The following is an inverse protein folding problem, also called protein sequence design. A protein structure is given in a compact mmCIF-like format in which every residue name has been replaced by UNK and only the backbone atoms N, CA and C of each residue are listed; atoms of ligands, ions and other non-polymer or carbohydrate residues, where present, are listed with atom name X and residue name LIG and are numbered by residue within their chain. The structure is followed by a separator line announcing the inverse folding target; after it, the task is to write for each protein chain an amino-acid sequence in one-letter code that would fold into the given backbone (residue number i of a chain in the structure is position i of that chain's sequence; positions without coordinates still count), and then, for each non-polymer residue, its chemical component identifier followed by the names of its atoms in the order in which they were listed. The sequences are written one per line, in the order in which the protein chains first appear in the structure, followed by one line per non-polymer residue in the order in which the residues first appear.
data_IF_809710264856
#
_entry.id   IF_809710264856
#
_cell.length_a   1.000
_cell.length_b   1.000
_cell.length_c   1.000
_cell.angle_alpha   90.00
_cell.angle_beta   90.00
_cell.angle_gamma   90.00
#
_symmetry.space_group_name_H-M   'P 1'
#
loop_
_entity.id
_entity.type
_entity.pdbx_description
1 polymer ?
#
# COMPACT_ATOMS: atom_id res chain seq x y z
N UNK A 1 28.89 7.36 -15.59
CA UNK A 1 28.14 7.40 -13.93
C UNK A 1 27.10 7.37 -14.73
N UNK A 2 26.06 6.84 -13.39
CA UNK A 2 24.68 6.37 -13.43
C UNK A 2 24.28 7.84 -13.23
N UNK A 3 23.55 8.88 -14.00
CA UNK A 3 23.16 9.95 -12.88
C UNK A 3 21.83 8.63 -12.45
N UNK A 4 21.69 8.69 -11.09
CA UNK A 4 20.66 7.94 -10.30
C UNK A 4 19.62 9.07 -10.58
N UNK A 5 18.80 9.31 -10.75
CA UNK A 5 16.96 10.21 -10.81
C UNK A 5 16.68 9.87 -9.77
N UNK A 6 16.70 10.75 -8.69
CA UNK A 6 16.01 10.43 -7.47
C UNK A 6 14.65 10.73 -7.53
N UNK A 7 14.10 10.04 -7.24
CA UNK A 7 12.29 9.48 -8.22
C UNK A 7 12.19 9.89 -9.16
N UNK A 8 12.87 8.94 -10.09
CA UNK A 8 12.81 8.43 -11.17
C UNK A 8 11.76 7.44 -11.29
N UNK A 9 10.47 7.12 -11.91
CA UNK A 9 9.80 5.87 -12.07
C UNK A 9 10.64 4.73 -12.31
N UNK A 10 10.03 3.49 -11.54
CA UNK A 10 10.82 2.55 -11.62
C UNK A 10 10.22 1.77 -12.87
N UNK A 11 11.03 1.67 -14.03
CA UNK A 11 10.53 1.06 -15.41
C UNK A 11 11.03 -0.81 -14.71
N UNK A 12 10.09 -1.70 -14.66
CA UNK A 12 10.23 -3.30 -14.87
C UNK A 12 10.08 -3.01 -16.28
N UNK A 13 10.76 -3.78 -17.78
CA UNK A 13 10.49 -4.35 -18.62
C UNK A 13 10.09 -5.66 -18.74
N UNK A 14 8.41 -5.40 -18.94
CA UNK A 14 7.17 -6.84 -18.60
C UNK A 14 7.87 -7.85 -19.85
N UNK A 15 7.29 -8.76 -19.38
CA UNK A 15 7.27 -9.89 -20.82
C UNK A 15 6.01 -9.29 -21.44
N UNK A 16 6.30 -9.94 -22.70
CA UNK A 16 4.93 -9.97 -24.09
C UNK A 16 3.69 -10.49 -23.36
N UNK A 17 2.14 -10.07 -23.09
CA UNK A 17 1.58 -10.78 -23.10
C UNK A 17 0.98 -11.65 -24.18
N UNK A 18 0.45 -13.03 -23.93
CA UNK A 18 0.20 -13.72 -24.95
C UNK A 18 -0.93 -12.93 -26.57
N UNK A 19 -0.91 -14.02 -27.42
CA UNK A 19 -0.96 -12.98 -28.82
C UNK A 19 -2.77 -13.08 -28.87
N UNK A 20 -3.04 -14.38 -28.34
CA UNK A 20 -4.58 -14.63 -27.90
C UNK A 20 -5.38 -13.77 -27.09
N UNK A 21 -4.54 -12.95 -26.32
CA UNK A 21 -5.17 -12.08 -25.49
C UNK A 21 -6.25 -10.78 -26.07
N UNK A 22 -7.27 -11.35 -25.55
CA UNK A 22 -8.03 -9.59 -25.60
C UNK A 22 -8.01 -9.04 -24.24
N UNK A 23 -7.84 -7.72 -24.87
CA UNK A 23 -8.18 -6.09 -23.75
C UNK A 23 -9.32 -5.38 -24.03
N UNK A 24 -9.87 -5.29 -22.96
CA UNK A 24 -10.98 -4.37 -23.10
C UNK A 24 -11.00 -3.42 -21.80
N UNK A 25 -11.10 -1.96 -22.17
CA UNK A 25 -11.12 -0.83 -21.02
C UNK A 25 -12.74 -0.92 -20.36
N UNK A 26 -12.56 -0.82 -18.93
CA UNK A 26 -14.25 -0.30 -18.77
C UNK A 26 -14.35 1.13 -17.56
N UNK A 27 -15.51 1.65 -17.68
CA UNK A 27 -15.54 2.60 -16.59
C UNK A 27 -17.07 1.64 -15.85
N UNK A 28 -16.32 2.07 -14.67
CA UNK A 28 -17.34 1.52 -13.30
C UNK A 28 -17.93 2.54 -12.78
N UNK A 29 -19.41 2.38 -12.10
CA UNK A 29 -19.74 3.75 -11.42
C UNK A 29 -19.63 2.71 -9.91
N UNK A 30 -19.01 3.31 -9.00
CA UNK A 30 -18.88 2.84 -7.39
C UNK A 30 -20.49 3.16 -6.41
N UNK A 31 -20.73 2.40 -5.85
CA UNK A 31 -21.50 2.52 -4.77
C UNK A 31 -22.39 4.05 -4.24
N UNK A 32 -20.93 5.05 -4.09
CA UNK A 32 -21.02 6.05 -4.02
C UNK A 32 -21.45 6.88 -5.04
N UNK A 33 -21.11 6.66 -5.95
CA UNK A 33 -21.65 7.35 -7.49
C UNK A 33 -20.21 7.67 -8.05
N UNK A 34 -19.20 7.36 -7.44
CA UNK A 34 -18.05 8.04 -7.80
C UNK A 34 -17.69 6.91 -9.30
N UNK A 35 -16.56 7.48 -10.29
CA UNK A 35 -16.12 6.64 -11.40
C UNK A 35 -14.64 6.70 -11.22
N UNK A 36 -14.71 4.96 -11.66
CA UNK A 36 -13.43 4.14 -11.37
C UNK A 36 -13.04 3.31 -12.81
N UNK A 37 -11.72 3.24 -12.86
CA UNK A 37 -11.48 2.48 -14.60
C UNK A 37 -10.69 1.22 -14.28
N UNK A 38 -10.52 0.41 -15.34
CA UNK A 38 -9.99 -0.99 -15.13
C UNK A 38 -10.03 -1.47 -16.41
N UNK A 39 -9.17 -2.32 -16.84
CA UNK A 39 -8.63 -3.30 -17.87
C UNK A 39 -8.93 -4.58 -17.60
N UNK A 40 -9.68 -4.97 -18.42
CA UNK A 40 -9.85 -6.35 -18.44
C UNK A 40 -8.88 -7.26 -19.51
N UNK A 41 -8.07 -8.38 -19.31
CA UNK A 41 -7.15 -8.99 -20.15
C UNK A 41 -7.96 -10.22 -19.94
N UNK A 42 -8.14 -10.89 -21.14
CA UNK A 42 -8.57 -12.46 -21.38
C UNK A 42 -8.02 -13.42 -22.03
N UNK A 43 -7.89 -14.38 -21.29
CA UNK A 43 -7.30 -15.36 -22.39
C UNK A 43 -8.50 -16.37 -22.55
N UNK A 44 -8.87 -17.01 -23.88
CA UNK A 44 -9.45 -18.29 -24.22
C UNK A 44 -9.33 -18.81 -23.38
N UNK A 45 -11.00 -19.29 -22.69
CA UNK A 45 -11.17 -20.05 -21.54
C UNK A 45 -10.88 -20.15 -20.27
N UNK A 46 -10.68 -18.67 -19.89
CA UNK A 46 -10.36 -18.61 -18.83
C UNK A 46 -11.64 -18.31 -17.71
N UNK A 47 -11.50 -19.35 -16.36
CA UNK A 47 -13.02 -19.06 -15.44
C UNK A 47 -12.19 -18.24 -14.71
N UNK A 48 -11.20 -18.39 -13.98
CA UNK A 48 -10.63 -18.05 -12.96
C UNK A 48 -9.74 -16.54 -13.19
N UNK A 49 -10.22 -15.18 -12.43
CA UNK A 49 -9.84 -13.80 -13.07
C UNK A 49 -8.41 -13.51 -11.66
N UNK A 50 -7.24 -12.77 -11.70
CA UNK A 50 -7.19 -12.08 -11.05
C UNK A 50 -6.89 -10.77 -10.68
N UNK A 51 -7.08 -10.53 -9.47
CA UNK A 51 -8.04 -9.27 -9.60
C UNK A 51 -6.74 -7.47 -9.24
N UNK A 52 -5.96 -6.79 -9.80
CA UNK A 52 -4.64 -6.47 -9.32
C UNK A 52 -5.27 -4.77 -8.64
N UNK A 53 -5.08 -4.61 -7.57
CA UNK A 53 -5.52 -2.79 -7.72
C UNK A 53 -4.72 -2.51 -6.25
N UNK A 54 -4.05 -1.53 -6.55
CA UNK A 54 -3.47 -0.74 -5.24
C UNK A 54 -3.98 0.52 -4.66
N UNK A 55 -3.88 1.10 -3.87
CA UNK A 55 -4.63 2.10 -3.31
C UNK A 55 -3.98 3.66 -3.85
N UNK A 56 -2.44 3.45 -4.16
CA UNK A 56 -1.66 4.63 -4.75
C UNK A 56 -1.48 4.47 -6.10
N UNK A 57 -1.22 3.29 -6.59
CA UNK A 57 -0.43 3.43 -7.88
C UNK A 57 -1.89 2.84 -8.92
N UNK A 58 -1.21 3.16 -10.23
CA UNK A 58 -1.87 2.75 -11.29
C UNK A 58 -1.13 0.93 -11.49
N UNK A 59 -1.85 0.16 -11.31
CA UNK A 59 -1.59 -1.54 -11.87
C UNK A 59 -1.65 -2.20 -13.30
N UNK A 60 -2.44 -1.00 -14.03
CA UNK A 60 -2.55 -1.26 -15.84
C UNK A 60 -1.25 -1.93 -16.16
N UNK A 61 0.09 -1.81 -15.93
CA UNK A 61 0.86 -2.34 -16.25
C UNK A 61 1.91 -2.97 -15.46
N UNK A 62 1.16 -3.86 -14.28
CA UNK A 62 1.76 -4.72 -13.09
C UNK A 62 2.89 -5.79 -13.80
N UNK A 63 3.89 -5.76 -13.55
CA UNK A 63 4.68 -6.99 -13.74
C UNK A 63 3.76 -8.97 -13.74
N UNK A 64 3.05 -8.65 -12.72
CA UNK A 64 2.56 -10.23 -13.02
C UNK A 64 1.15 -10.26 -13.81
N UNK A 65 0.79 -9.27 -14.90
CA UNK A 65 0.14 -9.21 -15.47
C UNK A 65 0.75 -10.18 -16.55
N UNK A 66 1.66 -10.23 -17.45
CA UNK A 66 1.49 -10.84 -18.60
C UNK A 66 2.14 -12.50 -18.47
N UNK A 67 2.60 -12.59 -16.91
CA UNK A 67 2.90 -14.12 -16.03
C UNK A 67 2.01 -14.67 -15.18
N UNK A 68 0.38 -14.24 -15.40
CA UNK A 68 -0.95 -14.40 -15.30
C UNK A 68 -1.48 -15.05 -16.12
N UNK A 69 -1.27 -13.96 -17.41
CA UNK A 69 -1.80 -14.62 -18.58
C UNK A 69 -1.33 -15.66 -19.48
N UNK A 70 0.29 -15.53 -19.27
CA UNK A 70 0.66 -16.83 -19.66
C UNK A 70 0.52 -18.30 -19.52
N UNK A 71 -0.04 -18.11 -17.69
CA UNK A 71 -0.92 -19.16 -16.67
C UNK A 71 -2.25 -19.54 -17.57
N UNK A 72 -2.84 -18.97 -17.85
CA UNK A 72 -4.56 -19.50 -18.45
C UNK A 72 -5.23 -18.44 -17.45
N UNK A 73 -4.91 -17.93 -16.72
CA UNK A 73 -6.02 -16.89 -15.77
C UNK A 73 -5.82 -15.25 -16.20
N UNK A 74 -7.41 -14.98 -16.17
CA UNK A 74 -7.81 -13.53 -16.57
C UNK A 74 -7.17 -12.62 -15.71
N UNK A 75 -7.13 -11.35 -15.93
CA UNK A 75 -6.67 -10.61 -15.45
C UNK A 75 -6.85 -9.33 -15.58
N UNK A 76 -7.62 -8.34 -14.38
CA UNK A 76 -8.58 -7.76 -13.93
C UNK A 76 -7.43 -6.32 -13.33
N UNK A 77 -7.04 -5.00 -13.92
CA UNK A 77 -5.99 -4.23 -13.22
C UNK A 77 -7.14 -2.85 -13.02
N UNK A 78 -7.44 -2.70 -11.88
CA UNK A 78 -7.91 -1.22 -12.01
C UNK A 78 -7.58 0.02 -10.77
N UNK A 79 -7.93 1.06 -11.03
CA UNK A 79 -7.94 2.28 -10.48
C UNK A 79 -8.48 2.46 -9.15
N UNK A 80 -8.26 3.24 -8.16
CA UNK A 80 -8.64 4.10 -7.44
C UNK A 80 -8.97 5.35 -8.11
N UNK A 81 -10.46 5.48 -7.50
CA UNK A 81 -10.52 6.84 -7.81
C UNK A 81 -9.58 8.07 -7.81
N UNK A 82 -8.68 7.93 -6.92
CA UNK A 82 -6.99 9.03 -6.53
C UNK A 82 -5.96 8.22 -6.83
N UNK A 83 -5.65 7.90 -7.96
CA UNK A 83 -5.07 7.18 -8.73
C UNK A 83 -3.62 8.04 -8.64
N UNK A 84 -2.11 7.75 -8.36
CA UNK A 84 -1.25 8.70 -7.95
C UNK A 84 -1.20 10.09 -7.06
N UNK A 85 -2.34 9.95 -6.61
CA UNK A 85 -2.73 11.29 -5.50
C UNK A 85 -2.89 10.94 -3.95
N UNK A 86 -1.77 11.14 -3.17
CA UNK A 86 -2.04 10.84 -1.88
C UNK A 86 -2.95 11.86 -0.64
N UNK A 87 -2.59 13.10 -1.80
CA UNK A 87 -3.48 14.03 -0.99
C UNK A 87 -5.21 14.15 -0.42
N UNK A 88 -5.93 13.01 -1.28
CA UNK A 88 -7.38 12.21 -1.22
C UNK A 88 -7.28 11.23 -0.86
N UNK A 89 -6.39 10.32 -0.43
CA UNK A 89 -6.67 9.15 -0.79
C UNK A 89 -7.15 8.70 0.69
N UNK A 90 -7.99 8.01 0.45
CA UNK A 90 -8.88 7.47 1.98
C UNK A 90 -8.88 6.09 1.43
N UNK A 91 -8.58 5.14 2.05
CA UNK A 91 -8.62 3.50 1.84
C UNK A 91 -10.27 2.93 2.34
N UNK A 92 -11.32 3.65 2.89
CA UNK A 92 -12.48 3.67 2.86
C UNK A 92 -13.22 3.44 1.63
N UNK A 93 -13.14 4.81 0.68
CA UNK A 93 -13.58 5.22 -0.62
C UNK A 93 -13.22 3.87 -1.44
N UNK A 94 -11.65 3.73 -1.00
CA UNK A 94 -11.10 2.54 -1.72
C UNK A 94 -11.57 0.97 -1.98
N UNK A 95 -11.92 0.75 -0.82
CA UNK A 95 -12.92 -0.55 -0.80
C UNK A 95 -14.22 -0.43 -1.20
N UNK A 96 -14.94 0.40 -1.64
CA UNK A 96 -16.29 1.16 -2.12
C UNK A 96 -15.30 1.17 -4.04
N UNK A 97 -14.37 1.55 -4.81
CA UNK A 97 -13.68 1.41 -5.86
C UNK A 97 -13.65 0.06 -6.08
N UNK A 98 -13.23 -0.92 -4.83
CA UNK A 98 -12.77 -2.42 -5.34
C UNK A 98 -13.73 -3.03 -5.30
N UNK A 99 -14.58 -2.79 -4.45
CA UNK A 99 -16.03 -3.58 -4.68
C UNK A 99 -17.17 -3.30 -5.86
N UNK A 100 -16.81 -2.09 -6.76
CA UNK A 100 -17.12 -2.22 -8.04
C UNK A 100 -16.72 -3.44 -8.78
N UNK A 101 -15.41 -3.18 -8.96
CA UNK A 101 -14.83 -4.09 -9.93
C UNK A 101 -14.87 -5.84 -9.72
N UNK A 102 -14.94 -5.88 -8.50
CA UNK A 102 -15.77 -7.68 -7.78
C UNK A 102 -16.72 -7.79 -8.21
N UNK A 103 -18.02 -7.21 -8.19
CA UNK A 103 -19.32 -7.01 -8.54
C UNK A 103 -19.35 -7.09 -10.11
N UNK A 104 -18.58 -6.09 -11.32
CA UNK A 104 -18.80 -6.43 -12.18
C UNK A 104 -18.12 -7.47 -12.89
N UNK A 105 -16.93 -7.81 -12.05
CA UNK A 105 -16.70 -9.66 -12.41
C UNK A 105 -17.49 -10.48 -12.25
N UNK A 106 -18.18 -10.47 -11.08
CA UNK A 106 -18.97 -11.62 -10.96
C UNK A 106 -19.97 -11.82 -12.01
N UNK A 107 -20.07 -10.05 -12.49
CA UNK A 107 -21.93 -10.29 -13.10
C UNK A 107 -21.35 -10.37 -14.89
N UNK A 108 -19.88 -10.50 -15.03
CA UNK A 108 -18.99 -11.16 -16.64
C UNK A 108 -19.32 -12.70 -16.35
N UNK A 109 -19.77 -13.29 -14.99
CA UNK A 109 -19.89 -15.07 -15.44
C UNK A 109 -18.41 -15.38 -15.05
N UNK A 110 -17.44 -14.52 -14.15
CA UNK A 110 -16.12 -15.48 -13.45
C UNK A 110 -16.38 -16.42 -12.50
N UNK A 111 -16.07 -17.64 -12.48
CA UNK A 111 -16.70 -18.77 -11.26
C UNK A 111 -15.42 -17.98 -10.41
N UNK A 112 -14.60 -17.85 -10.59
CA UNK A 112 -13.52 -17.23 -9.44
C UNK A 112 -12.89 -16.37 -9.39
N UNK A 113 -13.31 -15.40 -8.36
CA UNK A 113 -11.90 -14.14 -8.07
C UNK A 113 -11.18 -14.11 -7.34
N UNK A 114 -9.92 -13.75 -7.77
CA UNK A 114 -8.96 -13.64 -6.90
C UNK A 114 -8.24 -12.37 -6.34
N UNK A 115 -8.46 -11.60 -5.37
CA UNK A 115 -7.18 -10.62 -5.18
C UNK A 115 -5.99 -10.65 -5.17
N UNK A 116 -5.24 -9.90 -5.87
CA UNK A 116 -3.85 -9.65 -6.05
C UNK A 116 -3.23 -8.62 -5.63
N UNK A 117 -2.57 -8.46 -4.24
CA UNK A 117 -2.05 -7.34 -3.76
C UNK A 117 -0.79 -7.46 -3.70
N UNK A 118 -0.50 -6.41 -4.03
CA UNK A 118 1.51 -6.26 -4.20
C UNK A 118 1.53 -4.73 -3.17
N UNK A 119 2.28 -5.56 -2.04
CA UNK A 119 2.83 -4.03 -1.89
C UNK A 119 1.72 -3.78 -0.88
N UNK A 120 0.88 -2.21 -0.83
CA UNK A 120 0.06 -1.54 -0.16
C UNK A 120 -1.02 -1.98 -0.76
N UNK A 121 -1.21 -2.54 -1.80
CA UNK A 121 -2.37 -3.22 -2.53
C UNK A 121 -2.86 -4.40 -1.92
N UNK A 122 -2.00 -5.40 -0.84
CA UNK A 122 -2.45 -5.96 0.22
C UNK A 122 -2.93 -6.00 1.33
N UNK A 123 -2.99 -5.03 1.60
CA UNK A 123 -3.65 -4.16 2.82
C UNK A 123 -4.93 -3.85 2.30
N UNK A 124 -4.77 -3.29 1.41
CA UNK A 124 -6.13 -2.99 0.62
C UNK A 124 -6.74 -4.22 0.20
N UNK A 125 -6.84 -5.41 -0.24
CA UNK A 125 -7.08 -6.41 -0.43
C UNK A 125 -7.54 -7.04 1.13
N UNK A 126 -6.33 -6.56 1.85
CA UNK A 126 -6.83 -7.70 3.31
C UNK A 126 -8.33 -6.77 3.92
N UNK A 127 -8.13 -5.37 3.75
CA UNK A 127 -9.80 -4.95 4.38
C UNK A 127 -10.48 -5.11 3.20
N UNK A 128 -10.85 -5.29 2.26
CA UNK A 128 -11.92 -5.29 1.29
C UNK A 128 -12.39 -6.76 1.85
N UNK A 129 -11.48 -7.66 1.96
CA UNK A 129 -11.78 -9.28 2.40
C UNK A 129 -12.83 -9.25 3.98
N UNK A 130 -11.83 -8.75 4.90
CA UNK A 130 -12.32 -8.23 6.34
C UNK A 130 -13.94 -7.24 5.96
N UNK A 131 -14.28 -6.44 5.35
CA UNK A 131 -15.20 -5.73 5.39
C UNK A 131 -16.86 -6.44 4.52
N UNK A 132 -15.88 -7.47 3.59
CA UNK A 132 -16.88 -8.30 2.92
C UNK A 132 -17.77 -9.27 2.87
N UNK A 133 -16.58 -9.82 4.60
CA UNK A 133 -17.13 -10.93 5.23
C UNK A 133 -17.57 -10.75 6.15
N UNK A 134 -17.78 -9.21 6.31
CA UNK A 134 -18.67 -8.72 7.39
C UNK A 134 -20.54 -8.82 6.99
N UNK A 135 -21.40 -8.91 8.31
CA UNK A 135 -22.71 -8.46 7.87
C UNK A 135 -22.43 -6.87 7.72
N UNK A 136 -23.14 -6.73 6.59
CA UNK A 136 -23.78 -4.83 6.49
C UNK A 136 -23.74 -3.95 7.39
N UNK A 137 -24.27 -4.03 8.78
CA UNK A 137 -24.37 -3.11 9.53
C UNK A 137 -23.01 -3.13 10.26
N UNK A 138 -22.27 -4.02 10.32
CA UNK A 138 -21.24 -4.63 11.47
C UNK A 138 -20.02 -3.96 10.51
N UNK A 139 -20.21 -3.41 8.77
CA UNK A 139 -18.92 -2.88 7.93
C UNK A 139 -18.98 -1.29 8.65
N UNK A 140 -17.11 -0.49 8.42
CA UNK A 140 -16.83 0.61 8.54
C UNK A 140 -18.31 1.75 7.78
N UNK A 141 -18.29 2.39 9.39
CA UNK A 141 -19.61 3.56 8.77
C UNK A 141 -18.90 4.96 8.79
N UNK A 142 -17.97 5.29 9.37
CA UNK A 142 -17.48 6.37 9.10
C UNK A 142 -15.60 6.30 9.09
N UNK A 143 -15.21 7.08 8.73
CA UNK A 143 -13.96 7.46 8.21
C UNK A 143 -12.64 7.50 9.35
N UNK A 144 -11.40 7.70 9.58
CA UNK A 144 -10.78 7.63 10.75
C UNK A 144 -11.20 9.49 11.06
N UNK A 145 -11.30 10.23 10.51
CA UNK A 145 -11.23 11.78 10.24
C UNK A 145 -13.27 12.02 10.88
N UNK A 146 -14.15 10.50 11.38
CA UNK A 146 -15.30 10.71 11.37
C UNK A 146 -16.40 11.01 10.11
N UNK A 147 -16.14 11.02 8.98
CA UNK A 147 -16.36 11.40 7.67
C UNK A 147 -17.27 10.33 7.56
N UNK A 148 -18.59 10.43 7.17
CA UNK A 148 -19.55 9.42 7.24
C UNK A 148 -19.19 8.16 5.51
N UNK A 149 -19.13 6.92 5.41
CA UNK A 149 -18.80 5.77 4.28
C UNK A 149 -20.07 5.00 4.57
N UNK A 150 -21.05 5.16 3.24
CA UNK A 150 -21.81 3.90 3.12
C UNK A 150 -21.39 2.74 2.80
N UNK A 151 -20.41 1.67 3.25
CA UNK A 151 -20.17 0.20 3.30
C UNK A 151 -21.12 -0.93 3.17
N UNK A 152 -22.56 -0.20 4.39
CA UNK A 152 -23.42 -0.95 4.19
C UNK A 152 -24.42 -1.45 3.12
N UNK A 153 -24.37 -0.40 2.70
CA UNK A 153 -25.29 -0.57 1.48
C UNK A 153 -24.53 -0.72 0.03
N UNK A 154 -22.96 -1.10 -0.14
CA UNK A 154 -22.24 -1.11 -1.08
C UNK A 154 -22.59 -2.63 -1.26
N UNK A 155 -22.92 -3.08 -2.29
CA UNK A 155 -22.70 -5.22 -2.65
C UNK A 155 -21.22 -5.07 -2.34
N UNK A 156 -20.87 -6.44 -1.76
CA UNK A 156 -19.57 -6.51 -1.91
C UNK A 156 -19.00 -7.74 -1.69
N UNK A 157 -19.01 -8.66 -3.19
CA UNK A 157 -18.94 -9.85 -2.98
C UNK A 157 -17.41 -10.34 -2.44
N UNK A 158 -17.70 -11.53 -1.61
CA UNK A 158 -16.24 -12.28 -1.27
C UNK A 158 -15.52 -13.06 -2.16
N UNK A 159 -14.20 -12.74 -2.66
CA UNK A 159 -13.64 -13.20 -2.98
C UNK A 159 -13.27 -14.41 -2.85
N UNK A 160 -12.72 -15.49 -3.74
CA UNK A 160 -12.68 -16.84 -3.70
C UNK A 160 -11.25 -17.52 -3.12
N UNK A 161 -10.15 -16.17 -3.69
CA UNK A 161 -8.94 -16.92 -2.87
C UNK A 161 -7.70 -15.54 -2.72
N UNK A 162 -7.18 -15.14 -2.31
CA UNK A 162 -6.19 -14.12 -1.88
C UNK A 162 -4.54 -14.69 -2.45
N UNK A 163 -3.70 -13.46 -3.17
CA UNK A 163 -2.71 -14.01 -3.31
C UNK A 163 -1.99 -12.04 -3.01
N UNK A 164 -0.72 -12.15 -1.71
CA UNK A 164 -0.46 -11.23 -1.33
C UNK A 164 1.40 -11.13 -1.42
N UNK A 165 1.52 -10.38 -2.23
CA UNK A 165 2.94 -10.33 -3.18
C UNK A 165 3.73 -9.10 -2.32
N UNK A 166 5.07 -9.25 -1.78
CA UNK A 166 5.63 -8.61 -0.87
C UNK A 166 4.81 -7.60 -0.16
N UNK A 167 3.65 -8.39 0.40
CA UNK A 167 3.25 -6.92 1.35
C UNK A 167 3.63 -6.21 2.42
N UNK A 168 3.28 -5.41 2.84
CA UNK A 168 3.26 -4.60 3.79
C UNK A 168 2.56 -4.25 4.83
N UNK A 169 2.38 -3.94 6.30
CA UNK A 169 1.62 -3.73 7.12
C UNK A 169 0.54 -2.91 6.96
N UNK A 170 0.89 -2.58 6.19
CA UNK A 170 -0.20 -1.19 5.75
C UNK A 170 0.60 0.49 5.69
N UNK A 171 0.53 1.19 4.57
CA UNK A 171 0.93 2.47 4.13
C UNK A 171 1.06 3.39 5.63
N UNK A 172 0.32 3.25 6.68
CA UNK A 172 0.77 3.95 8.03
C UNK A 172 1.49 3.06 8.79
N UNK A 173 1.93 1.91 8.75
CA UNK A 173 2.93 1.13 9.67
C UNK A 173 4.29 1.10 8.94
N UNK A 174 3.93 1.05 7.63
CA UNK A 174 4.87 1.90 6.49
C UNK A 174 5.57 3.01 7.01
N UNK A 175 4.92 4.52 7.24
CA UNK A 175 5.35 5.61 7.24
C UNK A 175 6.05 5.69 8.48
N UNK A 176 5.36 4.71 9.43
CA UNK A 176 5.75 4.94 10.96
C UNK A 176 7.31 4.88 10.97
N UNK A 177 7.57 3.60 10.03
CA UNK A 177 9.02 3.19 10.42
C UNK A 177 9.96 4.08 9.27
N UNK A 178 9.39 4.89 8.57
CA UNK A 178 9.65 5.41 7.42
C UNK A 178 10.03 7.34 8.03
N UNK A 179 9.36 7.73 8.69
CA UNK A 179 9.31 9.02 9.51
C UNK A 179 10.70 9.85 10.15
N UNK A 180 11.32 10.37 9.52
CA UNK A 180 12.01 11.01 10.23
C UNK A 180 11.92 12.02 11.66
N UNK A 181 12.28 10.94 12.36
CA UNK A 181 12.29 11.57 14.10
C UNK A 181 12.62 12.99 14.17
N UNK A 182 14.25 13.18 13.96
CA UNK A 182 14.80 14.25 13.77
C UNK A 182 13.94 16.14 13.72
N UNK A 183 13.29 15.81 12.87
CA UNK A 183 12.27 16.78 12.22
C UNK A 183 11.73 17.88 13.52
N UNK A 184 12.31 18.92 14.15
CA UNK A 184 11.63 19.76 14.80
C UNK A 184 10.53 20.64 14.82
N UNK A 185 10.36 21.09 13.71
CA UNK A 185 9.67 21.89 12.82
C UNK A 185 8.80 21.52 11.06
N UNK A 186 7.74 20.95 11.36
CA UNK A 186 7.07 20.91 10.60
C UNK A 186 7.04 22.32 9.56
N UNK A 187 6.85 23.05 9.46
CA UNK A 187 7.17 24.19 9.04
C UNK A 187 8.67 24.51 8.09
N UNK A 188 9.79 23.87 8.53
CA UNK A 188 11.08 23.95 8.07
C UNK A 188 11.63 22.59 7.80
N UNK A 189 11.67 22.29 6.06
CA UNK A 189 12.45 21.44 5.78
C UNK A 189 13.58 20.88 6.30
N UNK A 190 14.50 21.72 6.90
CA UNK A 190 15.57 21.84 7.29
C UNK A 190 16.31 21.66 8.70
N UNK A 191 14.82 21.68 9.44
CA UNK A 191 14.98 21.63 11.07
C UNK A 191 15.44 20.59 11.32
N UNK A 192 16.32 20.39 12.20
CA UNK A 192 17.17 19.01 12.78
C UNK A 192 17.53 18.84 14.21
N UNK A 193 17.05 17.77 14.87
CA UNK A 193 17.48 17.27 16.21
C UNK A 193 18.71 16.46 16.18
N UNK A 194 19.82 17.35 16.37
CA UNK A 194 21.21 16.03 15.84
C UNK A 194 20.98 14.74 16.80
N UNK A 195 20.63 14.98 17.71
CA UNK A 195 20.45 13.60 18.62
C UNK A 195 19.53 12.33 18.53
N UNK A 196 18.94 12.67 17.25
CA UNK A 196 17.49 11.70 16.34
C UNK A 196 18.11 11.77 15.08
N UNK A 197 18.84 12.25 14.71
CA UNK A 197 19.40 12.63 13.00
C UNK A 197 19.97 11.20 12.57
N UNK A 198 19.61 9.89 11.63
CA UNK A 198 19.80 8.50 11.58
C UNK A 198 21.26 8.96 10.45
N UNK A 199 21.23 10.24 10.33
CA UNK A 199 22.32 10.27 9.51
C UNK A 199 23.52 11.41 9.60
N UNK A 200 23.58 11.69 11.06
CA UNK A 200 25.09 12.00 11.86
C UNK A 200 25.59 10.69 12.42
N UNK A 201 27.04 11.11 12.05
CA UNK A 201 28.25 9.99 12.20
C UNK A 201 28.17 9.42 13.46
N UNK A 202 27.74 10.97 15.03
CA UNK A 202 27.60 10.50 16.38
C UNK A 202 27.18 9.66 16.49
N UNK A 203 25.58 9.24 15.76
CA UNK A 203 24.48 8.29 16.07
C UNK A 203 24.81 6.68 15.64
N UNK A 204 25.81 6.34 14.96
CA UNK A 204 26.79 5.57 14.21
C UNK A 204 26.32 5.78 13.24
N UNK A 205 25.99 6.85 12.01
CA UNK A 205 25.96 6.65 10.37
C UNK A 205 27.38 6.38 9.83
N UNK A 206 27.51 5.52 8.76
CA UNK A 206 28.39 5.50 7.79
C UNK A 206 28.14 5.82 6.67
N UNK A 207 28.71 6.49 5.62
CA UNK A 207 28.76 6.84 4.30
C UNK A 207 28.80 5.67 3.73
N UNK A 208 27.62 6.20 2.67
CA UNK A 208 27.01 5.12 1.70
C UNK A 208 28.06 4.85 0.75
N UNK A 209 28.26 3.02 0.71
CA UNK A 209 27.63 2.10 0.43
C UNK A 209 27.65 1.13 1.97
N UNK A 210 28.70 2.08 3.05
CA UNK A 210 28.63 1.62 4.06
C UNK A 210 27.77 1.14 5.01
N UNK A 211 27.54 -0.41 5.32
CA UNK A 211 26.55 -0.27 6.40
C UNK A 211 26.51 0.41 7.61
N UNK A 212 25.39 1.37 8.29
CA UNK A 212 25.58 2.31 9.30
C UNK A 212 25.47 1.03 10.71
N UNK A 213 25.60 1.26 12.19
CA UNK A 213 25.42 0.54 12.68
C UNK A 213 25.09 1.48 14.07
N UNK A 214 23.69 1.35 14.52
CA UNK A 214 23.16 1.93 15.38
C UNK A 214 22.98 0.72 17.01
N UNK A 215 23.49 2.17 18.15
CA UNK A 215 23.04 0.94 19.03
C UNK A 215 21.70 0.76 19.77
N UNK A 216 21.61 0.16 20.07
CA UNK A 216 20.06 -0.95 20.81
C UNK A 216 19.20 0.45 21.37
N UNK A 217 19.96 1.48 22.42
CA UNK A 217 19.61 2.70 22.62
C UNK A 217 19.30 3.50 21.71
N UNK A 218 19.70 3.74 20.95
CA UNK A 218 19.53 4.77 20.24
C UNK A 218 18.40 4.11 18.96
N UNK A 219 17.95 3.35 18.84
CA UNK A 219 17.26 2.49 18.03
C UNK A 219 15.78 2.39 18.86
N UNK A 220 15.60 2.14 20.25
CA UNK A 220 15.13 2.31 21.08
C UNK A 220 14.35 3.79 21.31
N UNK A 221 15.20 4.93 21.53
CA UNK A 221 15.13 5.89 21.19
C UNK A 221 14.29 6.83 19.61
N UNK A 222 15.04 6.79 19.04
CA UNK A 222 14.52 6.72 17.64
C UNK A 222 13.28 6.21 17.41
N UNK A 223 12.66 5.07 17.75
CA UNK A 223 11.60 4.28 17.24
C UNK A 223 10.05 5.22 18.15
N UNK A 224 11.01 5.44 19.73
CA UNK A 224 10.07 6.24 20.17
C UNK A 224 9.34 7.54 19.56
N UNK A 225 10.38 7.82 19.17
CA UNK A 225 10.54 9.48 18.31
C UNK A 225 9.59 9.65 17.22
N UNK A 226 9.88 8.33 16.35
CA UNK A 226 9.08 8.27 15.05
C UNK A 226 7.24 7.99 15.39
N UNK A 227 6.88 7.50 16.92
CA UNK A 227 5.56 7.01 17.07
C UNK A 227 5.24 9.36 17.67
N UNK A 228 5.90 9.59 18.60
CA UNK A 228 5.79 10.58 19.26
C UNK A 228 5.49 11.75 17.77
N UNK A 229 5.78 11.76 16.92
CA UNK A 229 5.90 12.67 15.59
C UNK A 229 4.80 11.94 14.51
N UNK A 230 4.63 10.90 14.49
CA UNK A 230 3.30 10.37 13.82
C UNK A 230 1.88 11.19 14.92
N UNK A 231 2.29 10.66 16.26
CA UNK A 231 0.90 11.42 17.30
C UNK A 231 1.01 13.19 17.17
N UNK A 232 1.85 13.79 16.87
CA UNK A 232 1.57 15.10 16.55
C UNK A 232 1.10 15.38 15.16
N UNK A 233 1.05 15.01 14.31
CA UNK A 233 0.57 15.45 12.87
C UNK A 233 -0.88 14.46 13.14
N UNK A 234 -1.17 13.46 13.81
CA UNK A 234 -2.53 13.18 13.92
C UNK A 234 -3.23 13.78 15.09
N UNK A 235 -2.60 14.68 16.10
CA UNK A 235 -3.08 15.77 16.96
C UNK A 235 -3.27 16.69 16.16
N UNK A 236 -2.66 17.55 15.14
CA UNK A 236 -3.14 18.35 13.95
C UNK A 236 -3.91 18.15 13.00
N UNK A 237 -4.12 16.90 12.72
CA UNK A 237 -4.86 16.59 11.46
C UNK A 237 -6.44 16.52 12.26
N UNK A 238 -6.29 15.90 13.52
CA UNK A 238 -7.90 16.11 14.13
C UNK A 238 -8.39 17.68 14.13
N UNK A 239 -7.57 18.11 14.63
CA UNK A 239 -7.71 19.93 14.70
C UNK A 239 -8.26 20.34 13.29
N UNK A 240 -7.66 20.14 12.41
CA UNK A 240 -8.25 20.31 11.00
C UNK A 240 -9.75 20.10 10.60
N UNK A 241 -9.56 18.66 10.81
CA UNK A 241 -10.81 18.16 10.79
C UNK A 241 -12.14 18.65 11.01
N UNK A 242 -11.56 19.08 13.35
CA UNK A 242 -12.79 19.46 13.66
C UNK A 242 -13.23 21.40 13.26
N UNK A 243 -11.95 21.83 13.27
CA UNK A 243 -12.80 22.77 12.16
C UNK A 243 -13.30 23.11 11.20
N UNK A 244 -13.22 22.24 10.16
CA UNK A 244 -13.88 21.79 8.88
C UNK A 244 -15.12 21.61 9.40
N UNK A 245 -15.26 20.25 10.07
CA UNK A 245 -16.69 20.22 11.21
C UNK A 245 -17.37 21.24 11.90
N UNK A 246 -16.71 22.31 12.46
CA UNK A 246 -17.68 23.52 12.83
C UNK A 246 -18.06 24.25 11.91
N UNK A 247 -17.18 24.46 10.95
CA UNK A 247 -17.60 25.45 10.06
C UNK A 247 -18.72 24.90 8.95
N UNK A 248 -18.89 23.79 9.01
CA UNK A 248 -20.10 23.06 8.24
C UNK A 248 -21.58 23.08 9.18
N UNK A 249 -21.24 22.88 10.36
CA UNK A 249 -22.12 22.98 11.27
C UNK A 249 -23.15 24.04 11.34
N UNK A 250 -21.71 25.23 11.22
CA UNK A 250 -22.35 26.78 11.44
C UNK A 250 -23.13 27.20 10.20
N UNK A 251 -22.42 26.53 9.21
CA UNK A 251 -23.15 27.22 7.53
C UNK A 251 -24.19 26.24 7.69
N UNK A 252 -24.81 25.44 8.10
CA UNK A 252 -25.84 24.73 7.95
C UNK A 252 -26.91 25.35 8.88
N UNK A 253 -26.16 26.17 9.84
CA UNK A 253 -27.40 26.67 10.97
C UNK A 253 -28.08 27.99 11.01
N UNK A 254 -26.82 28.73 9.92
CA UNK A 254 -26.79 30.16 9.65
C UNK A 254 -27.35 30.42 8.07
N UNK A 255 -27.01 29.62 7.47
CA UNK A 255 -26.24 29.93 6.01
C UNK A 255 -25.62 30.95 5.37
N UNK A 256 -24.25 31.21 6.47
CA UNK A 256 -23.16 32.48 6.37
C UNK A 256 -22.38 31.90 4.86
N UNK A 257 -21.93 32.19 3.77
CA UNK A 257 -21.05 32.24 2.85
C UNK A 257 -19.64 32.31 3.48
N UNK A 258 -19.38 32.75 4.45
CA UNK A 258 -17.97 33.22 5.28
C UNK A 258 -17.73 31.38 5.41
N UNK A 259 -18.47 30.49 6.38
CA UNK A 259 -18.69 29.24 6.96
C UNK A 259 -18.27 28.46 5.66
N UNK A 260 -19.05 28.77 4.71
CA UNK A 260 -19.16 27.20 3.31
C UNK A 260 -17.67 28.11 3.23
N UNK A 261 -17.23 28.91 3.02
CA UNK A 261 -15.82 29.43 2.52
C UNK A 261 -14.81 28.51 3.13
N UNK A 262 -14.92 28.62 4.92
CA UNK A 262 -13.81 27.53 5.25
C UNK A 262 -14.19 26.39 5.65
N UNK A 263 -15.32 25.45 4.85
CA UNK A 263 -15.48 24.37 4.51
C UNK A 263 -14.63 24.33 3.84
N UNK A 264 -14.45 24.85 2.29
CA UNK A 264 -14.37 24.36 1.18
C UNK A 264 -12.83 24.34 1.19
N UNK A 265 -12.27 25.72 1.94
CA UNK A 265 -10.83 26.05 2.11
C UNK A 265 -10.13 24.49 2.24
N UNK A 266 -9.00 24.29 1.69
CA UNK A 266 -8.12 23.19 2.03
C UNK A 266 -7.29 23.40 2.93
N UNK A 267 -7.35 22.12 3.79
CA UNK A 267 -6.04 22.26 4.33
C UNK A 267 -5.02 20.95 4.17
N UNK A 268 -3.98 21.68 4.34
CA UNK A 268 -3.08 20.32 3.73
C UNK A 268 -1.93 20.58 4.67
N UNK A 269 -1.85 18.79 5.01
CA UNK A 269 -0.62 18.98 5.91
C UNK A 269 0.29 18.58 4.94
N UNK A 270 1.79 19.61 5.41
CA UNK A 270 3.23 18.79 4.67
C UNK A 270 4.02 18.53 5.69
N UNK A 271 4.59 17.20 5.14
CA UNK A 271 5.20 16.09 6.20
C UNK A 271 6.77 15.74 5.69
N UNK A 272 7.32 16.38 6.20
CA UNK A 272 9.06 16.62 5.47
C UNK A 272 9.62 14.89 5.67
N UNK A 273 10.91 14.78 4.84
CA UNK A 273 11.57 13.47 5.72
C UNK A 273 11.13 12.14 5.86
N UNK A 274 10.41 11.19 4.81
CA UNK A 274 9.78 10.63 5.32
C UNK A 274 10.61 8.90 4.50
N UNK A 275 11.83 9.12 4.61
CA UNK A 275 12.80 7.95 3.81
C UNK A 275 13.70 8.28 4.60
N UNK A 276 13.46 7.48 5.83
CA UNK A 276 14.21 7.33 7.26
C UNK A 276 14.11 6.15 8.37
N UNK A 277 14.00 4.93 7.50
CA UNK A 277 14.04 3.73 8.27
C UNK A 277 15.28 2.93 8.54
N UNK A 278 16.01 3.09 9.46
CA UNK A 278 17.10 2.11 10.07
C UNK A 278 17.74 1.60 9.41
N UNK A 279 16.36 0.37 8.87
CA UNK A 279 17.05 -0.81 8.34
C UNK A 279 17.30 -0.39 6.74
N UNK A 280 17.25 0.83 6.27
CA UNK A 280 17.57 0.84 5.06
C UNK A 280 19.16 1.25 4.65
N UNK A 281 19.90 1.37 5.90
CA UNK A 281 20.96 2.23 6.18
C UNK A 281 22.09 0.95 6.65
N UNK A 282 21.12 0.43 7.79
CA UNK A 282 21.86 -0.63 8.61
C UNK A 282 21.58 -1.81 8.22
N UNK A 283 22.34 -2.71 7.40
CA UNK A 283 21.70 -3.93 7.26
C UNK A 283 21.94 -5.05 8.18
N UNK A 284 22.27 -4.79 9.28
CA UNK A 284 22.40 -5.56 10.26
C UNK A 284 20.91 -6.22 11.20
N UNK A 285 20.06 -4.95 10.76
CA UNK A 285 18.70 -4.53 11.41
C UNK A 285 17.77 -5.51 10.21
N UNK A 286 16.96 -6.54 11.09
CA UNK A 286 16.13 -7.43 9.98
C UNK A 286 16.49 -7.87 8.86
N UNK A 287 18.03 -8.75 8.75
CA UNK A 287 18.41 -9.13 7.99
C UNK A 287 18.09 -10.37 6.41
N UNK A 288 18.33 -9.70 5.84
CA UNK A 288 17.63 -10.39 4.03
C UNK A 288 18.61 -9.81 3.20
N UNK A 289 18.03 -10.06 1.75
CA UNK A 289 19.30 -10.29 0.65
C UNK A 289 18.87 -8.51 0.26
N UNK A 290 18.50 -7.92 0.70
CA UNK A 290 18.46 -6.24 0.22
C UNK A 290 19.81 -5.90 -0.13
N UNK A 291 19.98 -4.54 -1.17
CA UNK A 291 20.79 -3.92 -1.43
C UNK A 291 20.74 -2.82 -0.50
N UNK A 292 22.51 -1.94 0.11
CA UNK A 292 22.21 -1.29 0.62
C UNK A 292 20.82 -0.05 -0.15
N UNK A 293 20.14 0.64 1.11
CA UNK A 293 19.44 1.76 0.52
C UNK A 293 17.85 1.36 0.28
N UNK A 294 17.16 2.22 0.42
CA UNK A 294 15.82 2.66 0.67
C UNK A 294 14.91 1.59 -0.53
N UNK A 295 13.59 1.73 -1.01
CA UNK A 295 12.93 1.69 -1.55
C UNK A 295 12.95 2.56 -3.09
N UNK A 296 13.30 3.78 -2.27
CA UNK A 296 13.21 4.99 -3.07
C UNK A 296 14.63 4.94 -4.28
N UNK A 297 15.99 4.22 -3.20
CA UNK A 297 17.22 4.39 -3.81
C UNK A 297 18.64 3.85 -2.55
N UNK A 298 19.83 4.40 -3.07
CA UNK A 298 20.71 3.56 -2.77
C UNK A 298 21.43 5.30 -1.90
N UNK A 299 20.81 6.18 -1.80
CA UNK A 299 20.91 7.41 -1.30
C UNK A 299 19.97 8.16 -0.41
N UNK A 300 19.35 7.20 1.25
CA UNK A 300 18.00 7.51 1.77
C UNK A 300 18.36 8.71 2.35
N UNK A 301 20.01 9.59 2.59
CA UNK A 301 20.63 10.53 3.49
C UNK A 301 20.05 11.61 2.47
N UNK A 302 20.57 11.53 1.42
CA UNK A 302 20.18 12.47 0.26
C UNK A 302 18.16 12.47 0.06
N UNK A 303 18.08 11.50 0.01
CA UNK A 303 16.49 10.89 -0.89
C UNK A 303 15.27 11.60 0.28
N UNK A 304 16.15 11.44 1.63
CA UNK A 304 15.11 12.16 2.95
C UNK A 304 14.91 13.24 2.92
N UNK A 305 15.82 14.16 2.02
CA UNK A 305 15.40 15.76 2.16
C UNK A 305 15.23 16.15 0.24
N UNK A 306 14.53 15.05 -0.17
CA UNK A 306 14.18 15.39 -1.59
C UNK A 306 12.79 15.20 -1.51
N UNK A 307 12.04 15.25 -2.36
CA UNK A 307 10.68 15.89 -2.77
C UNK A 307 9.73 14.29 -2.52
N UNK A 308 10.48 13.19 -3.42
CA UNK A 308 10.15 11.69 -3.19
C UNK A 308 9.87 11.40 -1.74
N UNK A 309 8.73 10.85 -1.67
CA UNK A 309 8.34 9.55 0.08
C UNK A 309 6.91 9.76 -0.05
N UNK A 310 6.43 8.76 0.94
CA UNK A 310 5.36 8.58 1.78
C UNK A 310 4.63 9.51 2.34
N UNK A 311 3.16 9.85 2.25
CA UNK A 311 2.45 11.09 3.08
C UNK A 311 3.03 12.49 3.23
N UNK A 312 4.04 12.75 2.05
CA UNK A 312 4.49 14.10 2.28
C UNK A 312 3.47 15.11 2.27
N UNK A 313 2.06 15.08 1.61
CA UNK A 313 1.27 15.88 1.33
C UNK A 313 -0.07 15.57 1.32
N UNK A 314 -0.82 15.88 2.54
CA UNK A 314 -2.73 15.20 2.41
C UNK A 314 -3.15 15.87 3.20
N UNK A 315 -4.86 15.59 3.33
CA UNK A 315 -6.00 16.11 3.73
C UNK A 315 -5.64 15.07 5.31
N UNK A 316 -6.71 16.63 5.89
CA UNK A 316 -6.14 15.80 7.43
C UNK A 316 -7.36 14.48 7.27
N UNK A 317 -8.28 14.10 6.07
CA UNK A 317 -8.76 12.83 6.24
C UNK A 317 -8.00 11.97 5.40
N UNK A 318 -7.69 12.17 4.67
CA UNK A 318 -6.48 11.28 3.54
C UNK A 318 -5.22 10.71 5.19
N UNK A 319 -4.52 11.85 5.98
CA UNK A 319 -3.66 11.57 6.86
C UNK A 319 -4.21 10.55 8.01
N UNK A 320 -5.25 11.16 8.57
CA UNK A 320 -5.95 9.61 9.38
C UNK A 320 -6.23 7.93 9.03
N UNK A 321 -6.86 8.40 7.61
CA UNK A 321 -7.37 7.05 6.80
C UNK A 321 -5.71 6.54 6.29
N UNK A 322 -5.01 7.15 5.81
CA UNK A 322 -3.85 6.62 5.03
C UNK A 322 -2.98 6.08 5.58
N UNK A 323 -2.25 7.52 6.82
CA UNK A 323 -0.90 7.46 7.06
C UNK A 323 -0.62 7.42 8.15
N UNK A 324 -2.08 7.61 8.84
CA UNK A 324 -1.65 7.38 10.30
C UNK A 324 -1.99 5.99 11.40
N UNK A 325 -0.71 5.55 11.78
CA UNK A 325 -0.47 4.22 12.38
C UNK A 325 -1.75 3.87 13.48
N UNK A 326 -2.12 5.19 14.37
CA UNK A 326 -3.00 5.05 15.54
C UNK A 326 -4.50 5.07 14.77
N UNK A 327 -4.82 5.61 13.73
CA UNK A 327 -6.21 5.84 12.99
C UNK A 327 -6.44 4.81 12.10
N UNK A 328 -5.88 4.77 11.17
CA UNK A 328 -6.01 3.86 9.67
C UNK A 328 -6.85 2.44 10.28
N UNK A 329 -7.75 2.21 9.11
CA UNK A 329 -8.39 1.29 8.95
C UNK A 329 -7.61 0.08 8.73
N UNK A 330 -6.75 0.34 7.87
CA UNK A 330 -6.26 -0.51 6.48
C UNK A 330 -4.73 -0.60 7.31
N UNK A 331 -5.01 -1.75 8.21
CA UNK A 331 -3.75 -2.55 9.06
C UNK A 331 -3.93 -3.86 8.53
N UNK A 332 -3.04 -4.14 8.00
CA UNK A 332 -2.83 -5.98 7.22
C UNK A 332 -3.05 -6.70 8.83
N UNK A 333 -2.48 -6.46 9.57
CA UNK A 333 -2.27 -7.36 10.89
C UNK A 333 -3.69 -7.42 11.80
N UNK A 334 -4.29 -5.83 11.39
CA UNK A 334 -5.87 -6.17 11.95
C UNK A 334 -6.67 -6.64 10.96
N UNK A 335 -6.46 -6.71 9.72
CA UNK A 335 -7.89 -7.20 8.68
C UNK A 335 -7.57 -8.45 8.31
N UNK A 336 -6.15 -9.27 8.42
CA UNK A 336 -6.17 -10.86 7.84
C UNK A 336 -6.86 -11.26 8.85
N UNK A 337 -6.97 -11.53 10.49
CA UNK A 337 -7.86 -12.41 10.47
C UNK A 337 -9.21 -12.64 9.62
N UNK A 338 -9.95 -11.69 9.68
CA UNK A 338 -11.05 -11.79 8.67
C UNK A 338 -10.96 -12.17 7.65
N UNK A 339 -9.85 -12.51 6.76
CA UNK A 339 -9.84 -13.43 5.44
C UNK A 339 -10.00 -14.48 5.46
N UNK A 340 -10.96 -15.02 5.23
CA UNK A 340 -11.58 -16.94 5.59
C UNK A 340 -11.32 -17.08 3.89
N UNK A 341 -10.79 -16.48 3.22
CA UNK A 341 -10.50 -17.29 1.35
C UNK A 341 -9.25 -18.08 1.65
N UNK A 342 -8.97 -18.92 1.05
CA UNK A 342 -7.64 -19.06 0.82
C UNK A 342 -6.49 -18.37 0.68
N UNK A 343 -5.35 -18.07 1.61
CA UNK A 343 -4.41 -17.23 1.23
C UNK A 343 -2.88 -17.63 0.60
N UNK A 344 -2.55 -16.84 -0.29
CA UNK A 344 -0.74 -17.30 -0.48
C UNK A 344 -0.20 -16.23 -0.02
N UNK A 345 0.90 -16.26 0.84
CA UNK A 345 1.55 -14.60 1.00
C UNK A 345 2.98 -15.11 0.53
N UNK A 346 3.59 -14.03 -0.44
CA UNK A 346 4.69 -14.24 -0.93
C UNK A 346 6.12 -13.52 -0.72
N UNK A 347 6.54 -13.72 0.09
CA UNK A 347 7.64 -12.74 0.39
C UNK A 347 8.76 -12.57 -1.08
N UNK A 348 9.63 -11.27 -0.70
CA UNK A 348 10.65 -10.96 -1.38
C UNK A 348 12.29 -11.18 -0.55
N UNK A 349 13.37 -11.97 -1.16
CA UNK A 349 14.32 -11.87 -0.11
C UNK A 349 15.13 -10.66 -0.50
N UNK A 350 14.98 -9.87 -1.34
CA UNK A 350 16.00 -8.99 -1.54
C UNK A 350 14.59 -7.54 -1.11
N UNK A 351 13.43 -7.51 -0.34
CA UNK A 351 12.59 -6.64 -0.12
C UNK A 351 12.90 -5.26 0.74
N UNK A 352 12.93 -4.36 0.44
CA UNK A 352 13.62 -2.65 1.28
C UNK A 352 12.18 -2.47 1.84
N UNK A 353 11.02 -2.99 1.51
CA UNK A 353 9.62 -2.71 2.40
C UNK A 353 9.07 -3.24 2.86
N UNK A 354 9.11 -4.85 2.59
CA UNK A 354 8.94 -5.59 3.69
C UNK A 354 9.67 -6.84 4.20
N UNK A 355 10.07 -6.53 5.31
CA UNK A 355 11.14 -7.47 6.42
C UNK A 355 10.72 -8.66 6.92
N UNK A 356 11.90 -9.76 6.98
CA UNK A 356 11.07 -11.22 7.21
C UNK A 356 10.68 -10.76 8.83
N UNK A 357 10.88 -9.95 9.36
CA UNK A 357 9.86 -10.28 10.64
C UNK A 357 8.64 -9.56 10.38
N UNK A 358 8.43 -8.69 9.29
CA UNK A 358 7.24 -8.34 9.02
C UNK A 358 6.31 -9.34 8.33
N UNK A 359 7.18 -10.05 7.27
CA UNK A 359 6.36 -11.35 6.55
C UNK A 359 5.97 -12.00 7.56
N UNK A 360 6.35 -12.43 8.75
CA UNK A 360 6.66 -13.35 9.55
C UNK A 360 5.13 -13.23 10.45
N UNK A 361 5.30 -11.97 10.98
CA UNK A 361 3.89 -11.16 11.81
C UNK A 361 2.88 -11.22 10.80
N UNK A 362 3.16 -10.61 9.64
CA UNK A 362 1.23 -10.72 8.72
C UNK A 362 0.82 -12.47 8.63
N UNK A 363 1.50 -13.48 8.15
CA UNK A 363 1.28 -14.39 8.08
C UNK A 363 0.83 -14.87 9.34
N UNK A 364 1.67 -14.82 10.54
CA UNK A 364 0.80 -15.21 11.66
C UNK A 364 -0.35 -14.76 12.10
N UNK A 365 -0.46 -13.76 11.75
CA UNK A 365 -1.76 -12.83 11.36
C UNK A 365 -3.50 -13.61 10.78
N UNK A 366 -2.85 -14.37 10.04
CA UNK A 366 -4.62 -15.13 9.46
C UNK A 366 -4.72 -15.95 10.71
N UNK A 367 -6.55 -16.24 10.07
CA UNK A 367 -7.17 -17.18 11.16
C UNK A 367 -7.25 -18.34 10.42
N UNK A 368 -7.09 -18.17 9.18
CA UNK A 368 -7.07 -19.10 8.07
C UNK A 368 -6.41 -19.91 8.28
N UNK A 369 -6.80 -21.65 8.32
CA UNK A 369 -6.32 -22.46 7.89
C UNK A 369 -5.88 -22.86 6.76
N UNK A 370 -5.65 -22.31 5.57
CA UNK A 370 -5.87 -22.26 4.08
C UNK A 370 -4.41 -21.38 4.15
N UNK A 371 -3.53 -21.09 5.04
CA UNK A 371 -2.84 -19.27 4.63
C UNK A 371 -1.20 -20.67 4.13
N UNK A 372 -1.11 -20.08 2.73
CA UNK A 372 0.40 -20.84 2.42
C UNK A 372 1.30 -19.42 2.58
N UNK A 373 2.74 -19.63 3.11
CA UNK A 373 3.84 -18.75 3.03
C UNK A 373 4.74 -18.98 2.55
N UNK A 374 5.31 -18.43 1.30
CA UNK A 374 6.40 -18.86 0.67
C UNK A 374 7.38 -17.34 0.68
N UNK A 375 8.63 -17.95 0.15
CA UNK A 375 9.76 -16.64 0.17
C UNK A 375 10.48 -16.70 -1.35
N UNK A 376 10.62 -16.19 -2.18
CA UNK A 376 10.89 -16.31 -3.65
C UNK A 376 11.91 -15.40 -3.61
N UNK A 377 13.01 -15.35 -4.39
CA UNK A 377 14.48 -14.60 -4.56
C UNK A 377 14.01 -13.33 -5.43
N UNK A 378 14.16 -12.21 -5.12
CA UNK A 378 13.91 -11.27 -5.71
C UNK A 378 13.52 -9.84 -4.73
N UNK A 379 13.56 -8.52 -5.77
CA UNK A 379 13.51 -7.07 -4.97
C UNK A 379 11.77 -6.63 -4.90
N UNK A 380 11.61 -5.65 -4.28
CA UNK A 380 10.68 -5.62 -4.06
C UNK A 380 9.48 -5.14 -5.02
N UNK A 381 10.00 -5.02 -6.04
CA UNK A 381 9.06 -4.92 -7.64
C UNK A 381 9.50 -5.91 -8.33
N UNK A 382 9.95 -6.99 -8.25
CA UNK A 382 9.64 -7.96 -8.73
C UNK A 382 11.15 -8.13 -9.84
N UNK A 383 11.80 -7.14 -9.61
CA UNK A 383 13.58 -7.06 -10.03
C UNK A 383 14.64 -8.67 -9.64
N UNK A 384 15.59 -9.00 -10.32
CA UNK A 384 16.65 -10.17 -9.71
C UNK A 384 17.58 -9.29 -8.56
N UNK A 385 18.32 -9.54 -8.25
CA UNK A 385 18.90 -9.28 -6.56
C UNK A 385 20.02 -9.28 -7.88
N UNK A 386 20.68 -10.36 -8.38
CA UNK A 386 21.66 -10.63 -9.29
C UNK A 386 21.24 -10.09 -10.15
N UNK A 387 21.94 -9.61 -10.93
CA UNK A 387 21.78 -9.24 -12.77
C UNK A 387 21.97 -10.96 -13.34
N UNK A 388 21.43 -11.04 -14.32
CA UNK A 388 21.37 -12.34 -15.28
C UNK A 388 20.50 -13.52 -14.04
N UNK A 389 19.85 -13.11 -12.96
CA UNK A 389 19.07 -14.04 -12.51
C UNK A 389 17.68 -14.20 -13.15
N UNK A 390 16.86 -15.00 -12.63
CA UNK A 390 15.17 -14.80 -13.32
C UNK A 390 14.25 -13.57 -12.43
N UNK A 391 13.88 -12.87 -12.67
CA UNK A 391 13.03 -11.74 -12.25
C UNK A 391 12.22 -12.41 -10.96
N UNK A 392 12.03 -12.26 -9.65
CA UNK A 392 11.51 -12.19 -8.64
C UNK A 392 9.71 -12.27 -8.95
N UNK A 393 9.22 -11.69 -9.78
CA UNK A 393 8.41 -11.57 -10.61
C UNK A 393 7.67 -13.09 -11.28
N UNK A 394 8.12 -13.39 -12.25
CA UNK A 394 8.38 -14.76 -12.79
C UNK A 394 8.38 -15.97 -11.74
N UNK A 395 9.71 -15.99 -10.69
CA UNK A 395 9.43 -16.74 -9.32
C UNK A 395 7.91 -16.59 -8.81
N UNK A 396 7.54 -15.52 -8.55
CA UNK A 396 6.75 -15.87 -7.82
C UNK A 396 5.21 -15.92 -8.45
N UNK A 397 5.52 -15.76 -9.59
CA UNK A 397 4.08 -16.72 -11.04
C UNK A 397 4.37 -17.63 -10.92
N UNK A 398 4.99 -18.36 -10.61
CA UNK A 398 5.77 -20.23 -10.70
C UNK A 398 4.82 -20.35 -9.24
N UNK A 399 5.31 -19.82 -7.91
CA UNK A 399 4.49 -19.89 -6.78
C UNK A 399 2.90 -20.14 -6.81
N UNK A 400 2.37 -18.91 -7.89
CA UNK A 400 1.01 -18.74 -7.74
C UNK A 400 0.40 -19.55 -8.65
N UNK A 401 0.99 -19.96 -9.68
CA UNK A 401 0.62 -21.25 -10.47
C UNK A 401 0.19 -22.38 -9.41
N UNK A 402 1.41 -22.70 -9.04
CA UNK A 402 1.46 -24.18 -8.42
C UNK A 402 0.19 -24.29 -6.79
N UNK A 403 0.47 -22.75 -6.27
CA UNK A 403 -0.70 -22.64 -5.82
C UNK A 403 -2.15 -22.55 -6.19
N UNK A 404 -2.36 -22.56 -7.41
CA UNK A 404 -3.59 -22.09 -7.97
C UNK A 404 -4.33 -23.67 -8.68
N UNK A 405 -3.01 -24.15 -8.78
CA UNK A 405 -3.75 -25.66 -9.65
C UNK A 405 -4.45 -26.59 -8.47
N UNK A 406 -4.35 -26.72 -7.48
CA UNK A 406 -5.56 -27.62 -6.62
C UNK A 406 -6.64 -27.00 -6.22
N UNK A 407 -6.82 -25.58 -6.88
CA UNK A 407 -7.56 -24.88 -6.19
C UNK A 407 -8.71 -24.18 -7.52
N UNK A 408 -8.05 -23.91 -8.21
CA UNK A 408 -9.18 -22.70 -9.65
C UNK A 408 -8.66 -23.13 -10.63
N UNK A 409 -9.76 -23.56 -11.50
CA UNK A 409 -9.43 -24.10 -12.49
C UNK A 409 -8.39 -22.71 -13.39
N UNK A 410 -7.35 -23.26 -14.50
CA UNK A 410 -7.11 -22.01 -15.57
C UNK A 410 -7.45 -22.85 -16.89
N UNK A 411 -6.90 -21.70 -17.61
CA UNK A 411 -7.37 -22.08 -18.87
C UNK A 411 -6.23 -23.07 -19.81
N UNK A 412 -6.10 -23.97 -20.38
CA UNK A 412 -5.64 -24.76 -20.96
C UNK A 412 -4.29 -24.28 -21.94
#
# INVERSE_FOLDING_TARGET
MSTTSLGAGRYITARSIPDSTTTTVHQLTTADGATVGGVLRMVPGAHTVACLMHPRQDFTHHVLVPELLARGVAVWTQTTRSPNNDLNLMHEQAVLDFAAGQLYLRDRGFAHLLTVGHSGGATLAALYHQQAGLPPAQRIAHTPAGRPIDLAKAAMPLPDGAVFLAPHPGQAALLQRLIDPSVTDESDPLSVDPSLDPYNPANGFEQPPTSSTYSPDFIAHYRAAQRARIERLDARARELAAEIAHARARHKANGSVADRRRTLAPRILTVYRTDADLRSIDLTLDPNERPYGSLFGSRPDLINYGLVGFGRLSTPDAWLSTWSAPSTNADLLRCAPGVTAPSLLIELSGDQACFPTDAENMAASFNSNDITHRQVRGKHFGAPITEGEPPGSALAAEVISEWLAPRFPVAD
#
